data_IF_664971112771
#
_entry.id   IF_664971112771
#
_cell.length_a   1.000
_cell.length_b   1.000
_cell.length_c   1.000
_cell.angle_alpha   90.00
_cell.angle_beta   90.00
_cell.angle_gamma   90.00
#
_symmetry.space_group_name_H-M   'P 1'
#
loop_
_entity.id
_entity.type
_entity.pdbx_description
1 polymer ?
#
# COMPACT_ATOMS: atom_id res chain seq x y z
N UNK A 1 25.21 24.45 44.74
CA UNK A 1 25.44 24.57 43.53
C UNK A 1 24.76 26.24 43.98
N UNK A 2 25.33 27.42 43.68
CA UNK A 2 24.45 28.48 43.49
C UNK A 2 24.17 29.25 41.98
N UNK A 3 23.29 28.53 41.55
CA UNK A 3 23.01 29.23 40.05
C UNK A 3 22.40 30.56 40.24
N UNK A 4 23.38 31.74 39.42
CA UNK A 4 23.56 32.92 39.24
C UNK A 4 23.02 32.92 37.70
N UNK A 5 21.56 33.40 37.61
CA UNK A 5 21.26 33.96 36.54
C UNK A 5 22.11 35.53 35.48
N UNK A 6 23.49 35.68 34.57
CA UNK A 6 23.53 36.73 34.39
C UNK A 6 23.02 36.78 32.72
N UNK A 7 22.52 38.01 32.78
CA UNK A 7 22.32 38.73 31.68
C UNK A 7 23.47 39.24 30.54
N UNK A 8 24.09 39.16 29.53
CA UNK A 8 24.73 39.82 28.58
C UNK A 8 24.34 40.90 27.49
N UNK A 9 24.40 41.83 27.44
CA UNK A 9 24.25 42.87 26.64
C UNK A 9 24.20 42.84 25.15
N UNK A 10 25.41 42.53 25.23
CA UNK A 10 25.83 42.22 23.78
C UNK A 10 26.55 41.11 23.54
N UNK A 11 26.68 40.68 21.90
CA UNK A 11 27.39 39.60 21.54
C UNK A 11 28.61 39.88 22.09
N UNK A 12 29.53 39.07 22.20
CA UNK A 12 31.13 39.14 22.62
C UNK A 12 31.66 38.29 23.63
N UNK A 13 32.99 37.88 23.90
CA UNK A 13 33.57 37.07 24.65
C UNK A 13 33.40 37.65 25.80
N UNK A 14 32.97 37.02 26.73
CA UNK A 14 33.10 36.90 28.73
C UNK A 14 33.70 36.36 29.58
N UNK A 15 34.75 36.84 30.05
CA UNK A 15 35.46 35.95 30.85
C UNK A 15 34.42 36.09 32.58
N UNK A 16 34.79 34.44 33.05
CA UNK A 16 33.61 34.36 34.17
C UNK A 16 34.59 33.47 34.69
N UNK A 17 34.28 32.68 35.92
CA UNK A 17 35.14 31.96 37.13
C UNK A 17 33.48 30.88 37.49
N UNK A 18 34.12 29.52 37.63
CA UNK A 18 33.53 29.03 38.37
C UNK A 18 34.02 28.62 39.70
N UNK A 19 33.63 28.40 40.89
CA UNK A 19 33.69 28.52 41.78
C UNK A 19 33.43 27.12 42.61
N UNK A 20 33.76 26.44 42.90
CA UNK A 20 33.77 25.24 43.76
C UNK A 20 34.39 25.46 45.31
N UNK A 21 33.53 25.22 46.45
CA UNK A 21 34.15 24.89 47.74
C UNK A 21 33.66 24.59 48.75
N UNK A 22 34.58 23.60 49.65
CA UNK A 22 34.22 22.57 50.40
C UNK A 22 33.62 22.86 51.50
N UNK A 23 32.98 22.03 52.50
CA UNK A 23 32.96 22.37 53.69
C UNK A 23 33.90 22.65 54.33
N UNK A 24 35.16 22.72 54.69
CA UNK A 24 36.07 23.17 55.15
C UNK A 24 36.98 24.57 54.91
N UNK A 25 35.79 25.05 53.87
CA UNK A 25 36.43 26.52 53.03
C UNK A 25 36.91 26.64 51.81
N UNK A 26 38.01 25.65 51.54
CA UNK A 26 38.80 25.67 50.43
C UNK A 26 38.05 25.66 48.89
N UNK A 27 38.92 26.45 48.34
CA UNK A 27 38.19 26.77 47.24
C UNK A 27 39.29 26.21 46.06
N UNK A 28 38.59 25.75 44.71
CA UNK A 28 39.02 25.54 43.52
C UNK A 28 37.93 26.53 42.94
N UNK A 29 39.31 27.56 41.83
CA UNK A 29 38.25 28.59 40.39
C UNK A 29 38.79 27.71 39.41
N UNK A 30 37.87 27.49 38.47
CA UNK A 30 38.09 27.33 36.95
C UNK A 30 37.58 28.78 36.31
N UNK A 31 39.02 29.64 35.52
CA UNK A 31 38.30 30.20 34.81
C UNK A 31 37.47 29.69 33.26
N UNK A 32 36.89 30.49 32.73
CA UNK A 32 35.89 30.38 31.52
C UNK A 32 35.77 30.93 31.09
N UNK A 33 35.09 31.05 29.56
CA UNK A 33 34.82 32.09 28.68
C UNK A 33 33.64 31.64 28.31
N UNK A 34 32.46 32.75 28.65
CA UNK A 34 31.16 32.75 27.96
C UNK A 34 31.24 33.45 26.50
N UNK A 35 30.88 33.02 25.20
CA UNK A 35 30.94 33.62 24.30
C UNK A 35 29.31 33.85 24.16
N UNK A 36 28.85 35.26 23.82
CA UNK A 36 27.70 35.22 23.70
C UNK A 36 27.57 35.55 22.13
N UNK A 37 26.52 35.20 21.78
CA UNK A 37 26.72 35.07 19.89
C UNK A 37 25.05 35.77 19.63
N UNK A 38 25.10 36.43 18.52
CA UNK A 38 23.37 37.04 18.00
C UNK A 38 23.16 36.09 16.71
N UNK A 39 22.47 35.17 16.93
CA UNK A 39 21.92 34.20 15.79
C UNK A 39 20.63 34.91 15.53
N UNK A 40 20.53 35.26 14.17
CA UNK A 40 19.32 35.24 13.57
C UNK A 40 19.02 34.43 12.33
N UNK A 41 19.99 33.73 12.32
CA UNK A 41 19.62 32.08 11.50
C UNK A 41 18.65 31.54 11.50
N UNK A 42 17.21 31.13 10.98
CA UNK A 42 16.50 29.96 11.39
C UNK A 42 16.68 28.82 10.81
N UNK A 43 16.36 27.88 11.64
CA UNK A 43 16.59 26.60 11.93
C UNK A 43 16.72 25.89 10.68
N UNK A 44 17.12 25.00 9.95
CA UNK A 44 16.75 24.13 8.97
C UNK A 44 15.81 22.43 9.28
N UNK A 45 14.92 22.25 8.89
CA UNK A 45 14.17 21.06 8.42
C UNK A 45 14.77 20.10 7.52
N UNK A 46 14.93 19.02 8.19
CA UNK A 46 15.13 18.18 6.87
C UNK A 46 14.46 16.61 6.70
N UNK A 47 14.45 15.97 5.70
CA UNK A 47 13.27 15.15 5.61
C UNK A 47 11.71 15.14 5.50
N UNK A 48 11.35 16.27 5.66
CA UNK A 48 10.04 16.67 5.73
C UNK A 48 9.56 15.88 4.30
N UNK A 49 8.07 15.43 4.11
CA UNK A 49 7.98 14.90 3.03
C UNK A 49 6.52 15.46 2.99
N UNK A 50 6.46 16.24 1.81
CA UNK A 50 5.58 17.48 1.15
C UNK A 50 4.38 16.74 1.55
N UNK A 51 4.18 15.37 0.82
CA UNK A 51 2.76 14.46 1.10
C UNK A 51 3.13 13.24 2.03
N UNK A 52 1.58 13.44 2.71
CA UNK A 52 1.80 11.94 3.48
C UNK A 52 0.71 11.75 3.46
N UNK A 53 0.54 10.45 3.41
CA UNK A 53 -0.87 9.61 3.46
C UNK A 53 -1.45 8.90 4.76
N UNK A 54 -2.73 8.77 4.48
CA UNK A 54 -3.38 8.54 6.15
C UNK A 54 -4.79 7.69 5.90
N UNK A 55 -4.38 6.34 6.26
CA UNK A 55 -5.69 5.57 6.15
C UNK A 55 -6.96 6.17 7.29
N UNK A 56 -8.46 6.41 6.23
CA UNK A 56 -9.37 6.82 7.75
C UNK A 56 -9.52 5.79 8.62
N UNK A 57 -9.61 6.61 9.69
CA UNK A 57 -9.95 6.18 10.95
C UNK A 57 -8.58 5.89 11.96
N UNK A 58 -7.29 6.30 10.85
CA UNK A 58 -5.55 6.00 11.41
C UNK A 58 -4.58 7.22 11.41
N UNK A 59 -4.54 7.87 12.58
CA UNK A 59 -3.82 8.79 12.33
C UNK A 59 -2.19 8.33 12.07
N UNK A 60 -1.65 9.06 11.17
CA UNK A 60 -0.16 8.75 10.67
C UNK A 60 0.69 9.73 11.47
N UNK A 61 2.17 9.21 11.84
CA UNK A 61 3.10 10.18 12.37
C UNK A 61 3.62 11.08 10.77
N UNK A 62 3.86 11.86 11.20
CA UNK A 62 4.09 13.20 10.23
C UNK A 62 5.46 13.36 10.58
N UNK A 63 6.00 13.43 11.56
CA UNK A 63 7.24 13.69 11.83
C UNK A 63 8.25 12.92 11.35
N UNK A 64 7.85 11.41 11.14
CA UNK A 64 8.39 10.64 11.08
C UNK A 64 9.78 10.68 9.76
N UNK A 65 11.36 10.61 10.90
CA UNK A 65 12.18 10.82 9.75
C UNK A 65 12.85 12.49 9.69
N UNK A 66 12.29 13.34 10.40
CA UNK A 66 12.13 14.80 10.17
C UNK A 66 12.98 15.33 11.32
N UNK A 67 14.34 15.78 10.66
CA UNK A 67 15.59 16.47 12.09
C UNK A 67 15.31 17.55 11.32
N UNK A 68 16.02 18.59 12.47
CA UNK A 68 16.26 19.64 12.18
C UNK A 68 18.11 20.37 12.97
N UNK A 69 18.51 21.44 12.18
CA UNK A 69 19.72 21.64 12.43
C UNK A 69 20.18 23.11 12.85
N UNK A 70 20.77 24.07 13.70
CA UNK A 70 20.63 24.87 13.63
C UNK A 70 22.04 25.24 13.55
N UNK A 71 22.59 26.56 13.28
CA UNK A 71 24.19 26.83 12.75
C UNK A 71 24.69 27.34 14.52
N UNK A 72 24.12 27.50 15.09
CA UNK A 72 23.99 28.03 16.78
C UNK A 72 24.12 26.85 17.67
N UNK A 73 22.94 26.33 17.55
CA UNK A 73 21.93 25.62 18.69
C UNK A 73 22.14 23.76 18.05
N UNK A 74 23.24 23.50 17.23
CA UNK A 74 23.30 22.24 16.64
C UNK A 74 21.92 21.12 16.42
N UNK A 75 22.11 19.91 16.70
CA UNK A 75 21.19 19.02 16.61
C UNK A 75 19.58 19.75 17.26
N UNK A 76 18.74 20.04 16.64
CA UNK A 76 17.84 20.72 17.69
C UNK A 76 16.42 19.75 17.21
N UNK A 77 16.70 18.68 16.47
CA UNK A 77 15.37 17.79 16.07
C UNK A 77 14.12 17.75 17.42
N UNK A 78 14.49 17.16 18.98
CA UNK A 78 13.61 17.60 19.88
C UNK A 78 12.83 18.49 20.29
N UNK A 79 13.04 19.69 19.68
CA UNK A 79 12.22 20.84 19.73
C UNK A 79 11.22 20.92 17.96
N UNK A 80 11.24 20.37 17.20
CA UNK A 80 9.94 20.19 16.09
C UNK A 80 8.69 19.42 16.47
N UNK A 81 7.72 20.27 15.86
CA UNK A 81 6.76 20.10 16.63
C UNK A 81 5.80 20.36 15.37
N UNK A 82 4.39 19.54 15.30
CA UNK A 82 3.46 19.19 14.22
C UNK A 82 2.18 19.73 14.90
N UNK A 83 1.46 20.76 13.89
CA UNK A 83 0.25 20.97 14.09
C UNK A 83 -0.83 20.64 12.71
N UNK A 84 -1.83 19.39 13.96
CA UNK A 84 -2.54 18.84 13.05
C UNK A 84 -4.05 18.79 13.23
N UNK A 85 -3.98 20.09 13.71
CA UNK A 85 -5.39 20.57 14.16
C UNK A 85 -6.55 20.58 13.35
N UNK A 86 -5.96 20.71 11.78
CA UNK A 86 -6.70 21.03 10.55
C UNK A 86 -7.10 19.89 9.95
N UNK A 87 -6.62 18.76 10.66
CA UNK A 87 -6.51 17.42 10.12
C UNK A 87 -7.78 16.31 10.56
N UNK A 88 -8.51 15.93 9.89
CA UNK A 88 -9.77 14.78 10.26
C UNK A 88 -9.27 13.73 9.53
N UNK A 89 -8.63 12.98 10.27
CA UNK A 89 -8.77 11.40 9.99
C UNK A 89 -9.60 10.75 9.84
N UNK A 90 -11.22 11.00 10.12
CA UNK A 90 -12.35 10.38 9.81
C UNK A 90 -12.83 10.36 8.68
N UNK A 91 -12.40 11.71 7.99
CA UNK A 91 -12.72 11.94 6.73
C UNK A 91 -11.83 12.07 5.69
N UNK A 92 -12.49 11.15 4.44
CA UNK A 92 -11.36 10.88 3.36
C UNK A 92 -11.46 12.67 2.94
N UNK A 93 -10.42 13.11 2.53
CA UNK A 93 -10.26 14.13 2.22
C UNK A 93 -7.94 14.69 2.08
N UNK A 94 -7.64 15.47 1.46
CA UNK A 94 -6.52 16.31 1.99
C UNK A 94 -6.40 17.50 2.72
N UNK A 95 -5.85 17.37 3.88
CA UNK A 95 -5.91 18.15 5.03
C UNK A 95 -4.31 18.54 5.07
N UNK A 96 -4.23 20.18 5.50
CA UNK A 96 -2.80 20.83 5.62
C UNK A 96 -2.49 20.79 6.78
N UNK A 97 -1.40 20.12 7.43
CA UNK A 97 -0.63 20.21 8.40
C UNK A 97 0.30 20.93 8.86
N UNK A 98 0.97 21.44 10.02
CA UNK A 98 2.21 22.38 9.72
C UNK A 98 3.54 22.11 11.04
N UNK A 99 4.41 21.68 9.98
CA UNK A 99 5.58 20.87 10.89
C UNK A 99 6.80 22.55 11.09
N UNK A 100 6.95 22.82 12.50
CA UNK A 100 7.32 23.96 12.97
C UNK A 100 8.68 23.87 13.96
N UNK A 101 9.87 24.34 13.72
CA UNK A 101 10.84 24.27 14.86
C UNK A 101 11.10 25.52 15.09
N UNK A 102 11.99 26.13 16.13
CA UNK A 102 12.39 26.99 17.16
C UNK A 102 13.88 26.69 17.29
N UNK A 103 14.90 27.70 17.12
CA UNK A 103 15.52 27.60 17.82
C UNK A 103 15.80 28.61 19.26
N UNK A 104 16.92 28.32 20.01
CA UNK A 104 16.68 29.30 21.34
C UNK A 104 17.09 30.61 21.28
N UNK A 105 17.25 31.23 20.27
CA UNK A 105 17.50 32.80 20.20
C UNK A 105 15.57 33.45 19.51
N UNK A 106 14.68 32.19 19.20
CA UNK A 106 13.67 32.64 18.82
C UNK A 106 13.25 32.53 17.44
N UNK A 107 14.14 32.14 17.06
CA UNK A 107 14.12 32.46 14.78
C UNK A 107 13.19 30.84 14.56
N UNK A 108 12.58 30.58 13.54
CA UNK A 108 11.50 30.04 13.83
C UNK A 108 10.85 29.54 12.08
N UNK A 109 11.63 28.13 11.64
CA UNK A 109 10.92 28.01 10.24
C UNK A 109 9.76 26.79 10.84
N UNK A 110 9.03 26.59 9.37
CA UNK A 110 7.49 25.97 9.38
C UNK A 110 7.74 25.66 7.68
N UNK A 111 7.17 24.51 7.61
CA UNK A 111 6.63 23.88 6.82
C UNK A 111 5.76 23.34 6.33
N UNK A 112 4.54 23.77 5.54
CA UNK A 112 3.20 22.89 5.12
C UNK A 112 3.49 21.27 4.54
N UNK A 113 2.42 20.24 5.07
CA UNK A 113 2.60 19.59 4.96
C UNK A 113 1.04 18.94 4.59
N UNK A 114 0.81 18.49 2.71
CA UNK A 114 -0.50 18.20 2.68
C UNK A 114 -0.64 16.62 3.39
N UNK A 115 -1.44 16.81 4.05
CA UNK A 115 -2.01 15.01 4.47
C UNK A 115 -3.40 14.68 3.88
N UNK A 116 -3.24 13.14 3.28
CA UNK A 116 -4.12 12.54 2.42
C UNK A 116 -4.81 11.70 3.14
N UNK A 117 -5.99 11.82 3.33
CA UNK A 117 -6.81 10.50 4.10
C UNK A 117 -7.44 9.92 3.39
N UNK A 118 -7.23 8.40 2.94
CA UNK A 118 -7.55 7.31 1.86
C UNK A 118 -8.43 6.75 2.78
N UNK A 119 -9.45 6.19 2.57
CA UNK A 119 -10.13 4.57 2.28
C UNK A 119 -9.91 3.73 1.19
N UNK A 120 -8.62 2.84 1.91
CA UNK A 120 -7.84 1.49 1.07
C UNK A 120 -8.99 1.00 0.42
N UNK A 121 -10.24 0.79 0.74
CA UNK A 121 -10.77 -0.08 0.33
C UNK A 121 -11.72 0.81 -0.93
N UNK A 122 -11.47 1.94 -1.33
CA UNK A 122 -12.55 2.67 -1.90
C UNK A 122 -12.41 2.21 -3.45
N UNK A 123 -12.85 1.58 -4.17
CA UNK A 123 -12.63 1.45 -5.78
C UNK A 123 -13.09 2.39 -6.72
N UNK A 124 -11.87 3.18 -7.38
CA UNK A 124 -11.94 3.47 -8.23
C UNK A 124 -13.43 3.85 -9.23
N UNK A 125 -13.29 2.29 -9.78
CA UNK A 125 -14.52 2.51 -10.89
C UNK A 125 -16.26 2.50 -9.99
N UNK A 126 -16.03 3.95 -9.40
CA UNK A 126 -16.83 4.91 -9.26
C UNK A 126 -17.66 5.51 -10.65
N UNK A 127 -17.25 4.66 -11.43
CA UNK A 127 -17.64 5.21 -12.62
C UNK A 127 -19.23 4.63 -13.41
N UNK A 128 -20.27 5.30 -13.69
CA UNK A 128 -21.55 4.26 -13.79
C UNK A 128 -21.56 3.01 -14.52
N UNK A 129 -21.87 2.14 -13.28
CA UNK A 129 -21.78 0.69 -13.49
C UNK A 129 -23.21 0.91 -14.35
N UNK A 130 -23.18 -0.01 -15.17
CA UNK A 130 -24.31 -0.39 -16.04
C UNK A 130 -25.26 -1.54 -15.44
N UNK A 131 -26.25 -2.12 -15.57
CA UNK A 131 -27.37 -3.04 -14.97
C UNK A 131 -26.92 -3.96 -16.15
N UNK A 132 -26.75 -5.32 -15.52
CA UNK A 132 -26.89 -6.09 -16.95
C UNK A 132 -28.08 -6.60 -16.80
N UNK A 133 -28.48 -7.10 -18.06
CA UNK A 133 -29.51 -8.11 -17.76
C UNK A 133 -29.39 -9.27 -17.82
N UNK A 134 -30.26 -10.45 -17.75
CA UNK A 134 -30.22 -11.63 -18.37
C UNK A 134 -30.08 -12.44 -19.28
N UNK A 135 -30.61 -11.18 -20.52
CA UNK A 135 -30.62 -11.55 -21.80
C UNK A 135 -28.72 -11.22 -22.32
N UNK A 136 -27.76 -12.56 -22.23
CA UNK A 136 -26.33 -12.21 -21.88
C UNK A 136 -25.83 -12.62 -23.58
N UNK A 137 -26.91 -12.98 -24.77
CA UNK A 137 -26.83 -13.18 -25.87
C UNK A 137 -26.31 -11.76 -26.53
N UNK A 138 -27.18 -10.80 -25.91
CA UNK A 138 -27.22 -9.51 -26.37
C UNK A 138 -26.00 -8.70 -26.19
N UNK A 139 -24.69 -9.22 -25.76
CA UNK A 139 -23.18 -8.55 -25.06
C UNK A 139 -22.43 -9.22 -26.39
N UNK A 140 -21.27 -8.92 -26.89
CA UNK A 140 -20.67 -9.52 -27.37
C UNK A 140 -19.75 -10.65 -26.77
N UNK A 141 -19.62 -11.70 -27.12
CA UNK A 141 -19.11 -13.01 -27.01
C UNK A 141 -16.91 -12.70 -27.76
N UNK A 142 -16.87 -11.44 -28.56
CA UNK A 142 -16.03 -11.20 -28.84
C UNK A 142 -14.73 -12.35 -28.00
N UNK A 143 -13.52 -12.40 -27.71
CA UNK A 143 -12.68 -12.68 -27.26
C UNK A 143 -11.82 -11.43 -27.04
N UNK A 144 -11.60 -10.71 -26.29
CA UNK A 144 -10.48 -9.98 -25.63
C UNK A 144 -9.44 -10.59 -25.11
N UNK A 145 -8.02 -10.43 -25.41
CA UNK A 145 -6.81 -10.81 -24.82
C UNK A 145 -6.73 -9.46 -23.90
N UNK A 146 -6.18 -9.95 -22.44
CA UNK A 146 -5.85 -8.65 -21.21
C UNK A 146 -4.07 -8.80 -21.32
N UNK A 147 -3.50 -7.34 -21.16
CA UNK A 147 -2.41 -7.36 -21.06
C UNK A 147 -2.31 -5.57 -21.04
N UNK A 148 -1.35 -5.53 -19.64
CA UNK A 148 -1.10 -3.62 -19.11
C UNK A 148 -0.50 -3.09 -20.63
N UNK A 149 0.23 -3.76 -20.89
CA UNK A 149 1.08 -3.11 -22.29
C UNK A 149 2.81 -3.07 -21.38
N UNK A 150 3.90 -2.29 -21.98
CA UNK A 150 4.67 -1.86 -21.67
C UNK A 150 5.36 -0.01 -21.36
N UNK A 151 4.14 0.49 -21.99
CA UNK A 151 4.32 1.85 -21.97
C UNK A 151 3.91 2.15 -20.27
N UNK A 152 4.76 3.31 -19.55
CA UNK A 152 4.36 3.69 -18.41
C UNK A 152 4.20 5.47 -18.76
N UNK A 153 3.47 6.18 -17.85
CA UNK A 153 3.30 7.59 -17.40
C UNK A 153 4.43 7.74 -16.58
N UNK A 154 4.49 8.74 -16.01
CA UNK A 154 5.48 9.83 -15.08
C UNK A 154 5.29 8.83 -13.81
N UNK A 155 4.12 8.35 -13.52
CA UNK A 155 3.88 7.65 -12.04
C UNK A 155 4.42 6.67 -12.18
N UNK A 156 4.60 5.73 -13.74
CA UNK A 156 5.15 4.59 -13.93
C UNK A 156 3.96 3.68 -14.15
N UNK A 157 2.48 4.48 -13.79
CA UNK A 157 1.69 3.58 -14.24
C UNK A 157 1.08 3.12 -15.60
N UNK A 158 0.89 2.16 -15.54
CA UNK A 158 0.71 1.44 -16.98
C UNK A 158 0.06 1.99 -17.64
N UNK A 159 -0.25 3.01 -19.22
CA UNK A 159 -1.05 3.47 -20.05
C UNK A 159 -1.37 2.76 -20.94
N UNK A 160 -1.52 1.46 -21.27
CA UNK A 160 -2.26 0.24 -22.06
C UNK A 160 -3.52 0.02 -21.05
N UNK A 161 -3.64 0.18 -20.29
CA UNK A 161 -4.83 0.17 -19.47
C UNK A 161 -6.48 0.85 -19.44
N UNK A 162 -5.91 1.89 -19.96
CA UNK A 162 -7.16 2.94 -20.15
C UNK A 162 -7.32 2.92 -21.17
N UNK A 163 -7.49 2.09 -22.36
CA UNK A 163 -8.12 1.59 -23.36
C UNK A 163 -9.70 0.37 -22.50
N UNK A 164 -8.74 -0.54 -21.63
CA UNK A 164 -9.92 -1.64 -20.79
C UNK A 164 -10.98 -0.76 -19.98
N UNK A 165 -9.96 0.02 -18.97
CA UNK A 165 -10.72 0.59 -18.14
C UNK A 165 -12.00 1.75 -19.15
N UNK A 166 -11.79 2.53 -20.02
CA UNK A 166 -12.63 2.92 -20.63
C UNK A 166 -13.76 2.32 -21.26
N UNK A 167 -13.35 1.16 -21.86
CA UNK A 167 -14.36 0.23 -22.51
C UNK A 167 -15.50 -0.99 -21.63
N UNK A 168 -14.69 -1.20 -20.62
CA UNK A 168 -14.80 -2.41 -19.73
C UNK A 168 -15.07 -2.04 -18.25
N UNK A 169 -14.68 -0.94 -17.30
CA UNK A 169 -14.84 -0.39 -16.62
C UNK A 169 -16.31 0.02 -16.00
N UNK A 170 -16.92 -0.11 -17.01
CA UNK A 170 -18.76 -0.31 -16.80
C UNK A 170 -19.35 -1.72 -16.00
N UNK A 171 -18.51 -2.78 -16.24
CA UNK A 171 -18.69 -3.85 -15.81
C UNK A 171 -18.24 -4.27 -14.65
N UNK A 172 -18.27 -3.16 -13.35
CA UNK A 172 -17.64 -3.49 -12.38
C UNK A 172 -16.01 -4.20 -12.51
N UNK A 173 -15.33 -3.86 -13.77
CA UNK A 173 -13.97 -4.61 -13.44
C UNK A 173 -12.52 -3.47 -13.46
N UNK A 174 -12.01 -3.97 -12.69
CA UNK A 174 -10.89 -3.19 -12.18
C UNK A 174 -9.75 -3.82 -12.75
N UNK A 175 -9.26 -2.93 -13.37
CA UNK A 175 -7.96 -3.17 -14.33
C UNK A 175 -6.60 -2.42 -13.37
N UNK A 176 -6.54 -1.69 -12.44
CA UNK A 176 -5.60 -1.13 -11.70
C UNK A 176 -6.87 0.50 -11.03
N UNK A 177 -6.09 0.36 -9.53
CA UNK A 177 -7.15 1.17 -8.55
C UNK A 177 -6.61 2.43 -8.80
N UNK A 178 -7.26 3.50 -8.02
CA UNK A 178 -6.86 4.82 -7.90
C UNK A 178 -5.12 5.32 -7.44
N UNK A 179 -5.11 6.24 -8.56
CA UNK A 179 -3.62 6.60 -8.11
C UNK A 179 -3.27 7.27 -6.87
N UNK A 180 -2.99 6.40 -5.82
CA UNK A 180 -2.67 6.71 -4.31
C UNK A 180 -1.74 6.26 -3.43
N UNK A 181 -1.05 6.26 -2.38
CA UNK A 181 0.33 5.53 -2.11
C UNK A 181 0.28 3.73 -2.10
N UNK A 182 -1.47 3.36 -2.19
CA UNK A 182 -1.88 1.85 -1.57
C UNK A 182 -1.11 1.05 -3.15
N UNK A 183 -1.05 -0.20 -2.69
CA UNK A 183 -1.15 -1.38 -3.70
C UNK A 183 -1.53 -2.42 -3.34
N UNK A 184 -2.12 -2.88 -4.24
CA UNK A 184 -3.07 -4.02 -3.70
C UNK A 184 -2.19 -5.48 -4.53
N UNK A 185 -1.98 -6.63 -3.00
CA UNK A 185 -1.30 -7.70 -3.40
C UNK A 185 -2.38 -9.20 -3.75
N UNK A 186 -2.63 -9.43 -4.85
CA UNK A 186 -3.33 -10.49 -5.38
C UNK A 186 -2.67 -11.83 -5.63
N UNK A 187 -2.72 -13.15 -5.46
CA UNK A 187 -2.45 -14.36 -5.46
C UNK A 187 -3.37 -15.16 -6.08
N UNK A 188 -2.87 -15.69 -7.46
CA UNK A 188 -3.96 -16.68 -8.06
C UNK A 188 -3.22 -18.43 -7.55
N UNK A 189 -4.15 -19.43 -6.96
CA UNK A 189 -4.13 -20.32 -6.42
C UNK A 189 -4.63 -21.29 -7.53
N UNK A 190 -4.36 -22.34 -8.33
CA UNK A 190 -4.66 -22.98 -8.68
C UNK A 190 -4.26 -24.64 -8.09
N UNK A 191 -2.90 -24.39 -7.83
CA UNK A 191 -2.34 -26.15 -7.31
C UNK A 191 -1.63 -25.24 -6.00
N UNK A 192 -1.55 -26.11 -4.78
CA UNK A 192 -0.89 -26.24 -3.77
C UNK A 192 0.80 -26.83 -4.01
N UNK A 193 1.79 -25.69 -3.46
CA UNK A 193 3.59 -26.66 -3.79
C UNK A 193 3.47 -26.55 -1.86
N UNK A 194 3.22 -26.48 -1.26
CA UNK A 194 4.20 -26.22 0.29
C UNK A 194 4.83 -25.04 0.73
N UNK A 195 4.19 -23.40 0.16
CA UNK A 195 4.26 -22.63 -0.19
C UNK A 195 3.44 -21.06 0.65
N UNK A 196 2.27 -21.98 0.51
CA UNK A 196 1.03 -20.30 1.30
C UNK A 196 0.93 -20.81 2.30
N UNK A 197 1.12 -21.92 3.25
CA UNK A 197 1.55 -21.67 4.50
C UNK A 197 2.39 -20.65 4.69
N UNK A 198 3.88 -20.67 4.11
CA UNK A 198 4.80 -19.83 4.41
C UNK A 198 4.34 -18.15 4.17
N UNK A 199 3.65 -17.98 2.59
CA UNK A 199 3.63 -16.86 2.29
C UNK A 199 2.21 -15.74 3.20
N UNK A 200 1.71 -16.67 3.90
CA UNK A 200 0.27 -16.68 5.40
C UNK A 200 0.87 -16.12 5.96
N UNK A 201 2.62 -16.58 6.63
CA UNK A 201 3.20 -16.15 8.00
C UNK A 201 3.74 -14.98 7.93
N UNK A 202 4.48 -14.36 6.52
CA UNK A 202 4.75 -13.21 6.11
C UNK A 202 4.20 -12.43 6.02
N UNK A 203 2.69 -12.97 5.15
CA UNK A 203 2.04 -11.48 5.69
C UNK A 203 1.22 -11.22 6.34
N UNK A 204 0.95 -12.25 7.44
CA UNK A 204 0.79 -11.80 8.88
C UNK A 204 1.92 -10.87 9.73
N UNK A 205 3.15 -11.58 9.70
CA UNK A 205 4.10 -10.89 10.00
C UNK A 205 4.08 -9.48 9.63
N UNK A 206 4.27 -9.34 8.24
CA UNK A 206 4.12 -7.75 7.34
C UNK A 206 2.84 -6.81 8.31
N UNK A 207 2.27 -7.47 8.40
CA UNK A 207 0.50 -7.06 8.67
C UNK A 207 0.16 -6.38 7.35
N UNK A 208 0.17 -7.16 6.27
CA UNK A 208 -0.55 -7.35 4.83
C UNK A 208 -1.51 -8.31 4.46
N UNK A 209 -2.49 -7.25 4.23
CA UNK A 209 -3.87 -8.22 3.40
C UNK A 209 -4.15 -8.33 2.27
N UNK A 210 -3.62 -9.37 1.94
CA UNK A 210 -3.90 -9.66 0.24
C UNK A 210 -5.45 -10.39 -0.41
N UNK A 211 -5.17 -10.71 -1.68
CA UNK A 211 -6.63 -11.80 -2.40
C UNK A 211 -6.31 -12.90 -3.02
N UNK A 212 -6.46 -14.04 -2.91
CA UNK A 212 -6.10 -14.99 -2.76
C UNK A 212 -7.45 -15.78 -3.75
N UNK A 213 -7.12 -15.67 -5.28
CA UNK A 213 -8.03 -15.95 -5.90
C UNK A 213 -7.84 -17.69 -6.42
N UNK A 214 -8.81 -18.26 -5.57
CA UNK A 214 -8.94 -20.14 -5.99
C UNK A 214 -9.52 -20.46 -7.09
N UNK A 215 -9.17 -21.47 -7.16
CA UNK A 215 -9.84 -22.08 -7.98
C UNK A 215 -10.87 -23.27 -7.71
N UNK A 216 -12.04 -24.17 -7.71
CA UNK A 216 -12.30 -25.16 -7.09
C UNK A 216 -12.04 -26.44 -6.46
N UNK A 217 -10.85 -26.93 -7.67
CA UNK A 217 -10.01 -27.74 -6.89
C UNK A 217 -8.82 -27.64 -5.89
N UNK A 218 -8.46 -26.23 -6.17
CA UNK A 218 -8.21 -25.73 -4.85
C UNK A 218 -8.74 -25.93 -3.58
N UNK A 219 -9.44 -25.13 -3.49
CA UNK A 219 -10.64 -25.09 -2.24
C UNK A 219 -11.20 -26.33 -1.92
N UNK A 220 -11.40 -27.38 -2.93
CA UNK A 220 -11.57 -28.91 -2.09
C UNK A 220 -10.61 -29.44 -1.67
N UNK A 221 -9.10 -29.51 -1.99
CA UNK A 221 -7.77 -30.01 -2.02
C UNK A 221 -7.06 -29.41 -0.16
N UNK A 222 -7.60 -28.31 -0.40
CA UNK A 222 -6.73 -27.33 0.72
C UNK A 222 -7.67 -26.71 1.62
N UNK A 223 -8.60 -27.12 2.55
CA UNK A 223 -9.65 -26.63 2.88
C UNK A 223 -8.78 -25.63 4.18
N UNK A 224 -8.24 -26.34 4.74
CA UNK A 224 -7.12 -25.69 6.20
C UNK A 224 -7.02 -24.15 5.71
N UNK A 225 -6.08 -24.15 4.34
CA UNK A 225 -5.34 -23.30 3.79
C UNK A 225 -6.42 -22.07 3.69
N UNK A 226 -7.87 -22.56 3.05
CA UNK A 226 -8.57 -21.72 2.57
C UNK A 226 -9.22 -20.93 3.86
N UNK A 227 -9.57 -21.75 4.83
CA UNK A 227 -9.79 -21.34 6.28
C UNK A 227 -8.80 -20.65 6.90
N UNK A 228 -8.04 -20.27 7.17
CA UNK A 228 -6.45 -19.85 7.37
C UNK A 228 -6.30 -18.35 6.76
N UNK A 229 -6.66 -18.62 5.54
CA UNK A 229 -6.59 -17.26 4.59
C UNK A 229 -8.23 -16.31 5.30
N UNK A 230 -9.14 -17.07 5.66
CA UNK A 230 -10.43 -16.30 6.03
C UNK A 230 -10.17 -15.92 7.21
N UNK A 231 -10.03 -16.50 8.33
CA UNK A 231 -9.68 -16.32 9.38
C UNK A 231 -8.83 -14.87 9.73
N UNK A 232 -7.62 -15.26 8.98
CA UNK A 232 -6.67 -14.17 9.09
C UNK A 232 -6.89 -12.91 8.09
N UNK A 233 -8.49 -13.06 7.46
CA UNK A 233 -8.76 -11.19 7.08
C UNK A 233 -8.00 -10.99 5.77
N UNK A 234 -8.07 -12.01 4.99
CA UNK A 234 -7.41 -12.12 3.66
C UNK A 234 -8.99 -12.19 3.06
N UNK A 235 -8.83 -11.86 1.66
CA UNK A 235 -10.07 -12.11 0.58
C UNK A 235 -9.51 -13.27 -0.05
N UNK A 236 -10.98 -14.28 -0.27
CA UNK A 236 -10.92 -15.28 -0.73
C UNK A 236 -11.72 -14.55 -1.60
N UNK A 237 -11.28 -14.52 -3.35
CA UNK A 237 -11.28 -14.54 -4.71
C UNK A 237 -11.68 -15.54 -5.51
N UNK A 238 -12.89 -15.69 -6.65
CA UNK A 238 -13.54 -16.71 -7.06
C UNK A 238 -12.00 -16.63 -8.63
N UNK A 239 -11.55 -18.20 -8.60
CA UNK A 239 -10.98 -18.13 -10.03
C UNK A 239 -11.21 -19.57 -11.02
N UNK A 240 -12.36 -19.26 -10.84
CA UNK A 240 -13.13 -20.49 -11.78
C UNK A 240 -13.59 -21.98 -11.30
N UNK A 241 -14.05 -23.12 -12.13
CA UNK A 241 -13.96 -24.51 -11.69
C UNK A 241 -13.12 -24.52 -12.15
N UNK A 242 -12.64 -24.80 -13.21
CA UNK A 242 -11.84 -25.91 -14.04
C UNK A 242 -10.50 -24.85 -14.80
N UNK A 243 -10.65 -23.76 -14.87
CA UNK A 243 -9.62 -22.41 -14.87
C UNK A 243 -9.17 -23.13 -16.26
N UNK A 244 -10.34 -22.63 -17.43
CA UNK A 244 -10.55 -22.57 -19.06
C UNK A 244 -8.99 -22.14 -19.44
N UNK A 245 -8.28 -22.88 -19.90
CA UNK A 245 -6.89 -22.48 -20.72
C UNK A 245 -7.37 -21.83 -21.61
N UNK A 246 -8.00 -21.64 -22.34
CA UNK A 246 -8.54 -21.13 -23.85
C UNK A 246 -9.65 -19.75 -23.14
N UNK A 247 -9.62 -19.48 -21.94
CA UNK A 247 -10.58 -18.44 -21.13
C UNK A 247 -11.77 -18.83 -21.44
N UNK A 248 -12.67 -18.29 -20.08
CA UNK A 248 -14.20 -18.71 -19.54
C UNK A 248 -14.89 -17.60 -21.12
N UNK A 249 -14.71 -16.68 -21.75
CA UNK A 249 -15.29 -16.67 -23.29
C UNK A 249 -15.51 -17.38 -24.33
N UNK A 250 -14.91 -18.76 -24.12
CA UNK A 250 -15.08 -19.75 -25.36
C UNK A 250 -16.41 -20.43 -24.50
N UNK A 251 -16.38 -20.56 -23.59
CA UNK A 251 -17.35 -21.55 -22.84
C UNK A 251 -19.23 -20.81 -23.77
N UNK A 252 -19.89 -22.30 -23.56
CA UNK A 252 -21.21 -21.67 -23.93
C UNK A 252 -21.74 -20.56 -22.55
N UNK A 253 -22.88 -19.69 -22.64
CA UNK A 253 -22.79 -18.94 -21.63
C UNK A 253 -23.24 -19.67 -20.20
N UNK A 254 -24.34 -21.11 -20.18
CA UNK A 254 -24.60 -21.95 -19.14
C UNK A 254 -23.16 -22.11 -18.29
N UNK A 255 -22.21 -22.75 -19.35
CA UNK A 255 -20.86 -23.36 -18.74
C UNK A 255 -20.06 -21.74 -18.04
N UNK A 256 -20.07 -20.92 -18.40
CA UNK A 256 -19.30 -19.61 -17.68
C UNK A 256 -20.52 -18.95 -16.72
N UNK A 257 -21.85 -19.50 -16.15
CA UNK A 257 -22.40 -18.99 -15.11
C UNK A 257 -21.61 -20.32 -14.18
N UNK A 258 -21.89 -21.55 -14.23
CA UNK A 258 -21.45 -22.33 -13.62
C UNK A 258 -19.70 -22.80 -13.14
N UNK A 259 -19.24 -22.13 -14.17
CA UNK A 259 -17.58 -22.06 -13.65
C UNK A 259 -17.86 -20.85 -12.55
N UNK A 260 -18.70 -20.00 -12.88
CA UNK A 260 -18.56 -18.84 -11.52
C UNK A 260 -19.31 -19.33 -10.36
N UNK A 261 -20.29 -19.91 -10.50
CA UNK A 261 -21.04 -20.23 -9.11
C UNK A 261 -20.90 -21.50 -8.54
N UNK A 262 -20.30 -22.20 -9.07
CA UNK A 262 -20.04 -23.82 -8.62
C UNK A 262 -18.89 -23.40 -6.76
N UNK A 263 -17.78 -22.78 -7.47
CA UNK A 263 -16.99 -21.96 -6.56
C UNK A 263 -17.33 -21.35 -5.32
N UNK A 264 -18.33 -20.49 -5.34
CA UNK A 264 -19.11 -19.53 -4.43
C UNK A 264 -19.87 -20.68 -3.71
N UNK A 265 -20.60 -21.39 -4.14
CA UNK A 265 -21.36 -22.27 -4.08
C UNK A 265 -20.40 -23.45 -2.79
N UNK A 266 -19.73 -24.00 -3.09
CA UNK A 266 -18.80 -24.57 -2.21
C UNK A 266 -18.38 -24.03 -1.45
N UNK A 267 -17.71 -22.36 -1.38
CA UNK A 267 -17.20 -21.61 -0.44
C UNK A 267 -18.13 -21.39 0.30
N UNK A 268 -19.15 -20.67 -0.01
CA UNK A 268 -20.25 -20.88 1.04
C UNK A 268 -20.54 -21.72 2.03
N UNK A 269 -20.65 -23.07 1.61
CA UNK A 269 -21.32 -24.32 2.28
C UNK A 269 -20.17 -24.70 2.88
N UNK A 270 -19.19 -24.64 2.76
CA UNK A 270 -18.02 -25.59 4.11
C UNK A 270 -17.48 -23.97 4.68
N UNK A 271 -17.15 -22.81 4.30
CA UNK A 271 -16.77 -22.00 4.85
C UNK A 271 -17.57 -20.69 5.50
N UNK A 272 -18.99 -20.91 5.10
CA UNK A 272 -19.45 -19.52 6.08
C UNK A 272 -19.20 -17.91 4.81
N UNK A 273 -18.31 -18.48 3.99
CA UNK A 273 -17.66 -17.33 2.99
C UNK A 273 -18.48 -16.85 1.86
N UNK A 274 -18.89 -16.05 1.92
CA UNK A 274 -19.79 -15.37 0.74
C UNK A 274 -18.54 -14.91 -0.66
N UNK A 275 -17.84 -15.02 -1.72
CA UNK A 275 -16.95 -14.21 -2.70
C UNK A 275 -17.42 -13.15 -3.16
N UNK A 276 -16.90 -12.34 -3.11
CA UNK A 276 -17.24 -10.93 -3.91
C UNK A 276 -16.27 -10.61 -4.96
N UNK A 277 -15.17 -11.03 -5.21
CA UNK A 277 -14.37 -10.92 -6.09
C UNK A 277 -14.21 -12.39 -7.28
N UNK A 278 -13.77 -12.01 -8.21
CA UNK A 278 -13.39 -12.67 -9.61
C UNK A 278 -12.27 -12.43 -10.30
N UNK A 279 -11.54 -13.22 -10.77
CA UNK A 279 -10.09 -13.08 -11.43
C UNK A 279 -10.47 -14.26 -12.56
N UNK A 280 -10.40 -13.51 -14.09
CA UNK A 280 -10.60 -14.33 -15.04
C UNK A 280 -9.28 -14.98 -15.63
N UNK A 281 -9.78 -16.42 -16.03
CA UNK A 281 -8.45 -17.37 -15.77
C UNK A 281 -7.59 -17.17 -17.31
N UNK A 282 -6.10 -17.11 -17.20
CA UNK A 282 -5.77 -16.28 -18.29
C UNK A 282 -5.48 -14.97 -18.49
N UNK A 283 -6.73 -14.19 -17.87
CA UNK A 283 -6.85 -12.63 -18.10
C UNK A 283 -7.61 -12.79 -19.30
N UNK A 284 -8.25 -13.55 -19.73
CA UNK A 284 -8.99 -13.77 -21.03
C UNK A 284 -10.46 -13.72 -20.61
N UNK A 285 -11.11 -12.37 -21.53
CA UNK A 285 -12.63 -11.94 -21.36
C UNK A 285 -13.33 -11.68 -22.70
N UNK A 286 -14.60 -11.55 -22.08
CA UNK A 286 -15.67 -11.19 -23.64
C UNK A 286 -16.30 -9.89 -22.61
N UNK A 287 -17.28 -9.17 -23.49
CA UNK A 287 -17.80 -8.30 -22.93
C UNK A 287 -19.44 -9.02 -22.24
N UNK A 288 -19.67 -10.12 -22.95
CA UNK A 288 -20.95 -11.37 -22.77
C UNK A 288 -20.05 -11.92 -21.00
N UNK A 289 -18.99 -12.26 -21.13
CA UNK A 289 -18.51 -12.84 -20.07
C UNK A 289 -17.82 -12.14 -18.31
N UNK A 290 -18.07 -10.35 -18.92
CA UNK A 290 -17.89 -9.72 -17.71
C UNK A 290 -19.17 -9.04 -17.37
N UNK A 291 -20.44 -9.48 -18.56
CA UNK A 291 -22.01 -9.22 -17.93
C UNK A 291 -22.02 -10.83 -16.79
N UNK A 292 -22.05 -11.65 -17.18
CA UNK A 292 -22.03 -12.92 -16.27
C UNK A 292 -21.63 -12.92 -15.08
N UNK A 293 -20.78 -12.26 -15.28
CA UNK A 293 -19.55 -12.48 -13.94
C UNK A 293 -20.41 -11.06 -12.73
N UNK A 294 -20.40 -10.02 -13.68
CA UNK A 294 -21.35 -9.08 -12.80
C UNK A 294 -22.72 -9.26 -12.31
N UNK A 295 -23.61 -10.00 -12.61
CA UNK A 295 -24.85 -10.65 -12.74
C UNK A 295 -24.57 -11.38 -11.62
N UNK A 296 -23.84 -12.15 -11.18
CA UNK A 296 -23.80 -12.87 -10.45
C UNK A 296 -22.95 -12.07 -8.77
N UNK A 297 -23.18 -11.25 -8.79
CA UNK A 297 -22.86 -10.30 -7.62
C UNK A 297 -21.15 -10.10 -7.88
N UNK A 298 -20.49 -10.45 -8.65
CA UNK A 298 -18.83 -10.21 -8.56
C UNK A 298 -18.24 -8.97 -9.23
N UNK A 299 -17.41 -8.46 -8.40
CA UNK A 299 -16.45 -7.39 -9.46
C UNK A 299 -15.19 -8.67 -9.86
N UNK A 300 -14.93 -8.14 -11.21
CA UNK A 300 -13.19 -8.50 -11.77
C UNK A 300 -12.73 -8.03 -11.55
N UNK A 301 -11.10 -8.19 -11.10
CA UNK A 301 -9.98 -7.58 -10.38
C UNK A 301 -8.73 -8.80 -11.62
N UNK A 302 -8.61 -7.78 -12.74
CA UNK A 302 -7.65 -7.96 -13.67
C UNK A 302 -6.02 -7.09 -12.46
N UNK A 303 -5.09 -6.86 -13.17
CA UNK A 303 -3.65 -6.25 -12.88
C UNK A 303 -3.23 -5.32 -13.78
N UNK A 304 -2.06 -4.36 -12.88
CA UNK A 304 -1.03 -3.73 -13.63
C UNK A 304 0.17 -3.96 -13.94
N UNK A 305 0.41 -4.94 -12.95
CA UNK A 305 2.24 -5.45 -12.76
C UNK A 305 1.93 -7.07 -12.45
N UNK A 306 2.11 -8.22 -13.79
CA UNK A 306 2.68 -9.27 -13.45
C UNK A 306 3.86 -9.45 -14.29
N UNK A 307 4.71 -10.86 -14.01
CA UNK A 307 5.26 -11.46 -14.48
C UNK A 307 4.97 -13.00 -14.60
N UNK A 308 6.26 -13.77 -15.34
CA UNK A 308 6.25 -14.93 -15.63
C UNK A 308 6.46 -15.69 -14.54
N UNK A 309 5.87 -16.20 -13.49
CA UNK A 309 6.35 -16.74 -11.85
C UNK A 309 5.86 -18.30 -11.89
N UNK A 310 4.60 -18.69 -12.86
CA UNK A 310 3.57 -19.52 -12.60
C UNK A 310 4.53 -21.23 -13.17
N UNK A 311 5.38 -20.98 -13.95
CA UNK A 311 6.27 -22.19 -14.49
C UNK A 311 7.30 -22.66 -13.08
N UNK A 312 6.92 -23.62 -12.37
CA UNK A 312 7.54 -24.61 -11.35
C UNK A 312 8.44 -24.63 -11.65
N UNK A 313 8.85 -25.38 -12.61
CA UNK A 313 10.72 -25.82 -12.84
C UNK A 313 11.44 -24.80 -13.82
N UNK A 314 10.87 -23.74 -13.69
CA UNK A 314 11.42 -23.02 -14.43
C UNK A 314 11.24 -21.12 -13.57
N UNK A 315 11.76 -21.53 -12.26
CA UNK A 315 11.53 -20.37 -11.82
C UNK A 315 12.60 -19.44 -11.80
N UNK A 316 12.01 -17.74 -11.79
CA UNK A 316 12.86 -17.04 -12.25
C UNK A 316 13.91 -16.08 -11.05
N UNK A 317 15.25 -15.88 -11.24
CA UNK A 317 15.86 -15.34 -10.10
C UNK A 317 15.50 -14.39 -9.21
N UNK A 318 15.37 -14.73 -7.92
CA UNK A 318 14.77 -13.90 -6.60
C UNK A 318 15.36 -12.04 -6.81
N UNK A 319 16.29 -12.19 -6.79
CA UNK A 319 17.38 -10.94 -6.87
C UNK A 319 16.74 -10.07 -7.65
N UNK A 320 16.28 -10.56 -9.37
CA UNK A 320 15.99 -9.84 -10.52
C UNK A 320 14.48 -9.51 -10.57
N UNK A 321 14.07 -11.02 -10.23
CA UNK A 321 12.15 -10.51 -9.72
C UNK A 321 11.86 -9.33 -8.16
N UNK A 322 12.61 -9.43 -7.66
CA UNK A 322 12.41 -8.09 -6.36
C UNK A 322 12.70 -6.88 -7.13
N UNK A 323 13.75 -6.95 -7.61
CA UNK A 323 14.32 -5.66 -8.35
C UNK A 323 13.11 -5.04 -9.52
N UNK A 324 12.81 -6.39 -10.24
CA UNK A 324 11.57 -6.11 -11.60
C UNK A 324 10.31 -5.05 -10.61
N UNK A 325 9.65 -5.76 -9.72
CA UNK A 325 8.69 -5.61 -9.07
C UNK A 325 9.20 -4.52 -8.15
N UNK A 326 9.88 -3.86 -7.85
CA UNK A 326 10.15 -2.62 -7.15
C UNK A 326 10.57 -1.30 -8.02
N UNK A 327 11.23 -1.52 -9.35
CA UNK A 327 10.87 -0.87 -10.52
C UNK A 327 9.63 -0.36 -10.69
N UNK A 328 8.84 -1.60 -10.47
CA UNK A 328 7.59 -1.57 -11.52
C UNK A 328 6.75 -0.89 -10.63
N UNK A 329 6.74 -0.33 -9.30
CA UNK A 329 6.22 -0.12 -8.29
C UNK A 329 5.29 1.51 -8.61
N UNK A 330 4.07 1.74 -8.40
CA UNK A 330 3.00 2.58 -8.49
C UNK A 330 2.02 2.72 -7.84
N UNK A 331 1.18 3.99 -7.94
CA UNK A 331 0.57 4.58 -6.94
C UNK A 331 -1.48 3.39 -7.58
N UNK A 332 -1.84 2.49 -6.64
CA UNK A 332 -3.00 2.09 -7.29
C UNK A 332 -2.93 0.95 -8.02
N UNK A 333 -1.60 0.34 -8.03
CA UNK A 333 -1.07 -0.98 -8.34
C UNK A 333 -1.51 -2.63 -8.26
N UNK A 334 -2.29 -3.37 -8.78
CA UNK A 334 -2.70 -4.57 -8.75
C UNK A 334 -1.40 -5.14 -9.33
N UNK A 335 -0.91 -6.04 -8.07
CA UNK A 335 -0.02 -7.43 -8.27
C UNK A 335 -0.87 -8.27 -8.49
N UNK A 336 -0.29 -9.10 -9.93
CA UNK A 336 -0.43 -10.20 -9.72
C UNK A 336 0.84 -11.21 -9.32
N UNK A 337 0.34 -12.04 -8.30
CA UNK A 337 1.50 -13.35 -8.22
C UNK A 337 0.78 -14.34 -8.31
N UNK A 338 1.91 -15.65 -8.28
CA UNK A 338 1.50 -16.89 -8.05
C UNK A 338 1.92 -17.53 -6.87
N UNK A 339 0.87 -18.37 -5.93
CA UNK A 339 1.50 -18.69 -4.78
C UNK A 339 2.82 -19.77 -5.03
N UNK A 340 2.66 -20.57 -5.81
CA UNK A 340 2.82 -21.74 -6.10
C UNK A 340 4.95 -21.30 -6.70
N UNK A 341 4.98 -20.04 -6.67
CA UNK A 341 6.09 -19.60 -7.21
C UNK A 341 6.93 -19.63 -5.61
N UNK A 342 8.44 -20.36 -5.66
CA UNK A 342 9.48 -20.56 -4.88
C UNK A 342 9.88 -18.75 -4.89
N UNK A 343 10.09 -17.87 -6.20
CA UNK A 343 10.75 -16.99 -6.28
C UNK A 343 9.86 -16.24 -5.27
N UNK A 344 8.46 -15.73 -5.87
CA UNK A 344 7.47 -15.23 -4.62
C UNK A 344 7.36 -15.22 -3.34
N UNK A 345 7.40 -16.81 -2.90
CA UNK A 345 7.53 -16.77 -1.32
C UNK A 345 8.99 -16.32 -0.97
N UNK A 346 10.13 -16.65 -1.91
CA UNK A 346 11.10 -15.81 -1.59
C UNK A 346 11.12 -14.50 -1.13
N UNK A 347 11.20 -13.86 -2.12
CA UNK A 347 11.06 -12.44 -2.12
C UNK A 347 9.79 -11.08 -1.47
N UNK A 348 8.65 -12.06 -0.60
CA UNK A 348 7.58 -11.72 -0.68
C UNK A 348 7.74 -10.76 0.82
N UNK A 349 8.36 -10.64 1.56
CA UNK A 349 9.26 -9.73 2.95
C UNK A 349 9.89 -9.06 2.74
N UNK A 350 10.69 -9.18 1.78
CA UNK A 350 11.88 -7.62 0.98
C UNK A 350 11.16 -6.54 0.01
N UNK A 351 9.93 -7.57 -0.50
CA UNK A 351 9.38 -6.64 -1.79
C UNK A 351 8.20 -5.80 -0.88
N UNK A 352 7.74 -6.48 0.20
CA UNK A 352 6.84 -5.50 1.58
C UNK A 352 7.51 -4.51 2.00
N UNK A 353 8.45 -4.91 2.36
CA UNK A 353 9.60 -3.83 2.81
C UNK A 353 10.16 -2.31 1.88
N UNK A 354 10.48 -2.89 0.47
CA UNK A 354 10.96 -2.28 -0.46
C UNK A 354 9.79 -1.36 -0.85
N UNK A 355 8.73 -1.71 -0.43
CA UNK A 355 7.81 -0.85 -1.23
C UNK A 355 7.46 0.07 -0.44
N UNK A 356 6.91 -0.15 1.00
CA UNK A 356 7.49 0.68 2.14
C UNK A 356 8.26 1.88 2.10
N UNK A 357 9.43 1.22 2.05
CA UNK A 357 10.52 1.93 1.62
C UNK A 357 10.23 3.33 0.49
N UNK A 358 9.68 3.32 -0.50
CA UNK A 358 9.29 4.04 -1.38
C UNK A 358 8.31 4.80 -1.78
N UNK A 359 7.47 4.57 -0.20
CA UNK A 359 6.42 5.61 0.38
C UNK A 359 5.04 5.20 -0.22
N UNK A 360 5.21 3.39 -0.13
CA UNK A 360 4.23 2.28 -0.87
C UNK A 360 3.33 1.84 0.46
N UNK A 361 2.01 1.76 0.77
CA UNK A 361 1.44 0.70 1.59
C UNK A 361 0.91 0.04 1.17
N UNK A 362 0.08 -1.22 2.00
CA UNK A 362 -0.89 -2.12 1.45
C UNK A 362 -2.38 -2.25 1.85
N UNK A 363 -3.12 -1.81 0.41
CA UNK A 363 -4.54 -2.11 0.82
C UNK A 363 -5.13 -3.14 0.36
N UNK A 364 -6.42 -3.24 0.84
CA UNK A 364 -7.66 -4.33 0.27
C UNK A 364 -8.64 -4.28 -0.13
N UNK A 365 -9.24 -5.26 -1.40
CA UNK A 365 -10.18 -5.19 -0.82
C UNK A 365 -11.32 -5.72 0.15
N UNK A 366 -11.83 -4.49 0.13
CA UNK A 366 -13.21 -4.77 1.26
C UNK A 366 -14.33 -5.47 0.20
N UNK A 367 -15.50 -5.97 0.75
CA UNK A 367 -16.89 -6.07 0.91
C UNK A 367 -17.69 -4.68 0.35
N UNK A 368 -17.70 -4.17 -0.68
CA UNK A 368 -18.48 -2.68 -0.90
C UNK A 368 -19.95 -3.06 -0.55
N UNK A 369 -21.08 -2.54 0.56
CA UNK A 369 -21.81 -2.89 0.89
C UNK A 369 -23.55 -2.48 -0.41
#
# INVERSE_FOLDING_TARGET
ILSQSVVYPEAGAYSSEICAKDAYGNMTVLPIVIMVVNDSEPPVLNGVNKTVYATVGNAVDILANVTATDNIDGDITSRVTADISAVDFNTVGTYTAVISVKDGSGNETREEVSVVVQDPSASLNSGSTVTVGTDFGSYSSEYVPFGFGSEVDENNRPTGLQWYINRYGKYTADFIQPESNYIYLTMDEGYEYGLTEGILDTLKEKNVKAVFFITLPYAKQNPELVQRMIDEGHVVGNHSVTHPSAGLSTLSVEQQINEVKEVNDYVLEHFGYQMYLFRFPTGAFSEQSLAIVQSQGYRSVFWSFAYKDWVVDEQPDVASSLANALNKVHGGAIYLLHAESTTNASMLADFIDGCRAKGFEFGYYSKVD
#
